data_IF_567838153312
#
_entry.id   IF_567838153312
#
_cell.length_a   1.000
_cell.length_b   1.000
_cell.length_c   1.000
_cell.angle_alpha   90.00
_cell.angle_beta   90.00
_cell.angle_gamma   90.00
#
_symmetry.space_group_name_H-M   'P 1'
#
loop_
_entity.id
_entity.type
_entity.pdbx_description
1 polymer ?
#
# COMPACT_ATOMS: atom_id res chain seq x y z
N UNK A 1 -3.71 -16.56 16.61
CA UNK A 1 -2.17 -16.61 15.59
C UNK A 1 -2.50 -15.23 14.53
N UNK A 2 -1.51 -14.02 14.33
CA UNK A 2 -1.54 -13.00 14.12
C UNK A 2 -0.91 -13.13 12.42
N UNK A 3 -2.16 -12.30 11.54
CA UNK A 3 -1.58 -12.59 10.30
C UNK A 3 -0.72 -11.18 10.09
N UNK A 4 0.56 -11.45 9.84
CA UNK A 4 1.41 -10.28 9.40
C UNK A 4 1.39 -9.87 8.29
N UNK A 5 0.56 -10.46 7.72
CA UNK A 5 0.49 -9.82 6.13
C UNK A 5 -1.16 -9.67 5.70
N UNK A 6 -1.32 -8.54 5.25
CA UNK A 6 -2.78 -8.27 4.69
C UNK A 6 -2.69 -7.42 3.42
N UNK A 7 -3.47 -7.95 2.77
CA UNK A 7 -3.93 -7.12 1.45
C UNK A 7 -5.63 -6.27 1.04
N UNK A 8 -5.66 -5.75 0.56
CA UNK A 8 -6.76 -5.01 0.16
C UNK A 8 -7.13 -4.82 -1.03
N UNK A 9 -8.24 -4.78 -2.08
CA UNK A 9 -8.21 -4.38 -3.77
C UNK A 9 -8.76 -2.65 -3.36
N UNK A 10 -7.95 -2.46 -4.19
CA UNK A 10 -7.78 -0.82 -4.20
C UNK A 10 -8.77 -0.63 -5.32
N UNK A 11 -8.72 -0.88 -6.70
CA UNK A 11 -9.80 -0.98 -7.32
C UNK A 11 -9.91 0.58 -8.05
N UNK A 12 -8.53 1.46 -7.79
CA UNK A 12 -8.44 2.85 -8.91
C UNK A 12 -7.85 2.83 -10.10
N UNK A 13 -7.66 3.56 -10.52
CA UNK A 13 -7.21 3.25 -12.26
C UNK A 13 -6.13 3.28 -12.59
N UNK A 14 -5.51 3.37 -11.28
CA UNK A 14 -3.90 3.09 -11.35
C UNK A 14 -3.54 1.82 -10.52
N UNK A 15 -4.03 1.63 -9.41
CA UNK A 15 -3.73 0.96 -8.45
C UNK A 15 -4.91 -0.22 -8.52
N UNK A 16 -4.56 -1.68 -8.27
CA UNK A 16 -5.73 -2.50 -8.00
C UNK A 16 -5.58 -3.81 -6.83
N UNK A 17 -4.08 -3.48 -6.29
CA UNK A 17 -4.46 -3.74 -4.67
C UNK A 17 -3.06 -3.26 -4.08
N UNK A 18 -2.97 -3.64 -2.50
CA UNK A 18 -2.32 -3.05 -1.88
C UNK A 18 -2.14 -4.14 -1.04
N UNK A 19 -0.58 -4.74 -0.37
CA UNK A 19 -0.27 -5.86 0.78
C UNK A 19 0.56 -4.56 1.87
N UNK A 20 0.22 -5.42 2.83
CA UNK A 20 1.30 -4.51 4.39
C UNK A 20 1.81 -5.63 4.60
N UNK A 21 2.66 -5.49 5.29
CA UNK A 21 3.56 -6.37 6.31
C UNK A 21 4.27 -5.83 7.30
N UNK A 22 3.51 -5.88 8.95
CA UNK A 22 3.34 -5.53 9.86
C UNK A 22 4.66 -5.78 10.67
N UNK A 23 5.53 -7.01 10.34
CA UNK A 23 6.87 -7.44 10.99
C UNK A 23 7.79 -6.14 10.59
N UNK A 24 7.91 -5.83 9.10
CA UNK A 24 8.74 -4.71 8.52
C UNK A 24 8.44 -3.24 8.22
N UNK A 25 7.29 -3.73 8.66
CA UNK A 25 6.31 -1.94 8.68
C UNK A 25 6.43 -1.30 6.69
N UNK A 26 6.26 -2.81 5.76
CA UNK A 26 6.73 -2.20 4.55
C UNK A 26 5.31 -2.10 3.98
N UNK A 27 4.58 -1.88 2.77
CA UNK A 27 3.59 -1.99 1.85
C UNK A 27 4.06 -2.25 0.66
N UNK A 28 3.72 -3.21 -0.12
CA UNK A 28 3.45 -3.21 -1.66
C UNK A 28 2.30 -2.80 -2.05
N UNK A 29 2.43 -2.20 -3.63
CA UNK A 29 1.48 -1.82 -4.40
C UNK A 29 1.49 -2.24 -5.55
N UNK A 30 0.67 -2.91 -6.52
CA UNK A 30 0.15 -3.74 -6.82
C UNK A 30 -0.57 -2.64 -8.28
N UNK A 31 0.74 -2.05 -9.32
CA UNK A 31 -0.22 -0.96 -10.64
C UNK A 31 -1.02 -2.16 -11.24
N UNK A 32 -2.01 -1.36 -12.17
CA UNK A 32 -2.33 -1.91 -13.61
C UNK A 32 -1.37 -2.27 -14.71
N UNK A 33 -0.61 -1.40 -14.53
CA UNK A 33 0.24 -1.77 -15.25
C UNK A 33 1.31 -3.05 -15.07
N UNK A 34 1.03 -3.48 -14.07
CA UNK A 34 2.08 -4.67 -13.83
C UNK A 34 2.73 -4.54 -12.71
N UNK A 35 3.93 -3.25 -12.76
CA UNK A 35 4.32 -3.00 -12.14
C UNK A 35 4.21 -3.21 -10.46
N UNK A 36 5.45 -3.45 -9.83
CA UNK A 36 5.42 -3.92 -7.94
C UNK A 36 6.36 -2.66 -7.00
N UNK A 37 5.68 -2.11 -6.62
CA UNK A 37 6.77 -1.21 -6.12
C UNK A 37 6.29 -1.45 -4.00
N UNK A 38 7.25 -1.41 -3.43
CA UNK A 38 7.80 -1.88 -2.30
C UNK A 38 8.17 -0.16 -1.94
N UNK A 39 6.98 -0.02 -0.54
CA UNK A 39 7.43 1.39 0.50
C UNK A 39 7.55 0.99 1.47
N UNK A 40 8.70 1.34 2.23
CA UNK A 40 9.66 1.58 3.59
C UNK A 40 8.94 1.82 4.54
N UNK A 41 8.84 1.38 5.69
CA UNK A 41 9.13 2.29 6.83
C UNK A 41 7.33 2.93 6.88
N UNK A 42 6.54 2.19 6.72
CA UNK A 42 4.88 3.05 6.24
C UNK A 42 4.74 2.32 7.82
N UNK A 43 4.11 3.17 8.56
CA UNK A 43 3.66 2.74 10.02
C UNK A 43 2.09 2.38 10.02
N UNK A 44 1.66 1.47 10.80
CA UNK A 44 0.48 0.56 10.10
C UNK A 44 -0.54 1.58 10.65
N UNK A 45 -0.97 2.48 11.24
CA UNK A 45 -1.68 3.58 10.97
C UNK A 45 -2.42 3.99 9.95
N UNK A 46 -1.36 3.80 9.21
CA UNK A 46 -1.75 4.35 7.24
C UNK A 46 -2.03 3.51 6.61
N UNK A 47 -1.71 2.01 6.76
CA UNK A 47 -2.57 1.27 6.46
C UNK A 47 -4.02 1.06 6.79
N UNK A 48 -4.06 1.19 8.33
CA UNK A 48 -5.28 1.25 8.94
C UNK A 48 -6.27 2.50 7.97
N UNK A 49 -5.70 3.24 8.29
CA UNK A 49 -6.22 4.46 7.26
C UNK A 49 -6.84 4.14 6.21
N UNK A 50 -6.05 3.83 5.31
CA UNK A 50 -6.85 3.28 3.99
C UNK A 50 -8.16 2.41 3.72
N UNK A 51 -8.20 1.74 5.16
CA UNK A 51 -9.03 0.88 4.82
C UNK A 51 -10.69 2.09 5.50
N UNK A 52 -10.36 3.01 5.75
CA UNK A 52 -10.64 3.95 6.10
C UNK A 52 -11.41 4.80 5.05
N UNK A 53 -10.88 4.79 4.24
CA UNK A 53 -10.37 6.35 3.03
C UNK A 53 -12.22 5.85 2.25
N UNK A 54 -12.57 7.32 2.02
CA UNK A 54 -13.46 6.69 1.02
C UNK A 54 -12.95 6.58 -0.41
N UNK A 55 -11.46 6.99 -0.62
CA UNK A 55 -10.96 6.80 -1.75
C UNK A 55 -9.97 6.39 -1.67
N UNK A 56 -9.36 5.28 -1.87
CA UNK A 56 -8.08 3.96 -1.23
C UNK A 56 -7.14 4.88 -2.36
N UNK A 57 -7.51 4.68 -3.66
CA UNK A 57 -6.23 5.23 -4.48
C UNK A 57 -5.99 6.43 -4.28
N UNK A 58 -6.81 7.41 -3.84
CA UNK A 58 -6.15 8.72 -3.78
C UNK A 58 -5.73 9.16 -2.15
N UNK A 59 -6.09 8.28 -1.11
CA UNK A 59 -5.17 7.86 -0.13
C UNK A 59 -4.37 7.69 -0.31
N UNK A 60 -3.87 6.84 -1.08
CA UNK A 60 -2.43 5.87 -1.34
C UNK A 60 -1.64 7.40 -1.94
N UNK A 61 -1.71 7.91 -3.05
CA UNK A 61 -1.21 8.37 -3.82
C UNK A 61 -0.90 9.90 -3.08
N UNK A 62 -1.68 10.58 -1.93
CA UNK A 62 -1.40 11.36 -1.17
C UNK A 62 -0.52 11.24 0.09
N UNK A 63 -0.89 10.27 0.82
CA UNK A 63 0.26 9.78 2.06
C UNK A 63 1.02 8.42 1.79
N UNK A 64 1.07 8.02 1.00
CA UNK A 64 2.02 6.28 0.46
C UNK A 64 3.06 7.45 -0.24
N UNK A 65 2.21 7.39 -1.42
CA UNK A 65 3.27 7.45 -2.44
C UNK A 65 4.45 8.79 -2.56
N UNK A 66 3.79 9.74 -2.16
CA UNK A 66 4.76 10.82 -2.32
C UNK A 66 5.19 11.30 -0.68
N UNK A 67 5.21 10.43 0.26
CA UNK A 67 6.09 10.39 1.71
C UNK A 67 7.17 9.33 1.99
N UNK A 68 6.59 7.87 1.35
CA UNK A 68 7.91 7.23 1.72
C UNK A 68 8.77 6.76 1.00
N UNK A 69 9.90 6.09 1.40
CA UNK A 69 11.11 5.82 0.42
C UNK A 69 10.66 4.47 -0.05
N UNK A 70 10.73 4.44 -1.77
CA UNK A 70 10.03 2.79 -2.22
C UNK A 70 11.51 2.31 -3.01
N UNK A 71 11.08 1.06 -3.74
CA UNK A 71 12.13 0.29 -4.72
C UNK A 71 10.96 -0.41 -5.65
N UNK A 72 11.51 -0.44 -6.91
CA UNK A 72 10.72 -0.87 -7.85
C UNK A 72 11.06 -2.40 -7.92
N UNK A 73 10.15 -3.25 -7.80
CA UNK A 73 10.19 -4.82 -7.67
C UNK A 73 9.89 -5.24 -9.25
N UNK A 74 9.27 -4.74 -9.76
CA UNK A 74 8.85 -5.46 -11.27
C UNK A 74 8.40 -4.52 -12.10
#
# INVERSE_FOLDING_TARGET
MTNTLESVMVESSSIYSAEYNSVDNTMLLYFNNESIYRYHKVPLFYWRGLFDASSKGKFINKFIVKKFSFEKLS
#
